data_IF_150370704911
#
_entry.id   IF_150370704911
#
_cell.length_a   1.000
_cell.length_b   1.000
_cell.length_c   1.000
_cell.angle_alpha   90.00
_cell.angle_beta   90.00
_cell.angle_gamma   90.00
#
_symmetry.space_group_name_H-M   'P 1'
#
loop_
_entity.id
_entity.type
_entity.pdbx_description
1 polymer ?
#
# COMPACT_ATOMS: atom_id res chain seq x y z
N UNK A 1 15.98 -6.57 53.03
CA UNK A 1 16.18 -7.04 51.49
C UNK A 1 14.96 -7.85 51.22
N UNK A 2 14.24 -9.21 51.88
CA UNK A 2 13.34 -9.83 51.12
C UNK A 2 11.83 -9.30 51.33
N UNK A 3 11.46 -8.23 51.79
CA UNK A 3 10.62 -7.56 51.52
C UNK A 3 10.03 -6.22 50.72
N UNK A 4 11.40 -5.67 50.51
CA UNK A 4 11.65 -4.41 49.29
C UNK A 4 11.28 -5.97 47.99
N UNK A 5 11.41 -6.92 47.80
CA UNK A 5 11.45 -7.66 46.69
C UNK A 5 9.52 -8.05 46.92
N UNK A 6 9.22 -8.38 48.32
CA UNK A 6 7.76 -8.40 48.16
C UNK A 6 7.10 -6.96 47.59
N UNK A 7 6.94 -6.01 48.54
CA UNK A 7 6.72 -5.15 48.03
C UNK A 7 6.06 -4.44 46.37
N UNK A 8 7.92 -4.80 45.79
CA UNK A 8 7.82 -4.44 44.55
C UNK A 8 7.05 -5.48 43.41
N UNK A 9 7.35 -6.45 44.23
CA UNK A 9 6.07 -7.90 43.16
C UNK A 9 4.75 -7.75 43.88
N UNK A 10 4.64 -7.08 44.66
CA UNK A 10 2.77 -6.55 44.42
C UNK A 10 2.61 -5.30 44.02
N UNK A 11 3.55 -4.24 43.51
CA UNK A 11 3.49 -3.30 43.30
C UNK A 11 3.30 -3.40 41.77
N UNK A 12 4.18 -4.12 41.47
CA UNK A 12 4.48 -4.61 39.64
C UNK A 12 3.11 -5.60 39.16
N UNK A 13 2.79 -6.30 40.08
CA UNK A 13 1.02 -6.75 40.11
C UNK A 13 -0.04 -6.20 39.78
N UNK A 14 0.33 -5.40 40.69
CA UNK A 14 -1.72 -4.31 41.07
C UNK A 14 -1.44 -3.80 39.93
N UNK A 15 0.55 -3.19 39.23
CA UNK A 15 -0.32 -2.17 37.95
C UNK A 15 -0.30 -3.30 37.11
N UNK A 16 0.07 -3.93 36.73
CA UNK A 16 -0.10 -5.00 35.73
C UNK A 16 -1.71 -5.51 35.45
N UNK A 17 -2.32 -5.62 36.74
CA UNK A 17 -3.81 -5.87 36.94
C UNK A 17 -4.57 -4.76 36.45
N UNK A 18 -4.03 -3.70 37.03
CA UNK A 18 -4.63 -2.53 36.49
C UNK A 18 -4.69 -1.96 35.52
N UNK A 19 -3.62 -2.00 34.79
CA UNK A 19 -3.19 -1.95 33.22
C UNK A 19 -3.92 -2.82 32.17
N UNK A 20 -4.41 -3.86 32.55
CA UNK A 20 -5.41 -5.26 31.79
C UNK A 20 -6.68 -5.08 32.22
N UNK A 21 -7.20 -4.57 33.32
CA UNK A 21 -8.41 -4.13 33.85
C UNK A 21 -9.13 -3.12 33.51
N UNK A 22 -8.29 -2.02 33.06
CA UNK A 22 -8.52 -0.64 32.24
C UNK A 22 -9.62 -0.70 30.99
N UNK A 23 -9.67 -1.67 29.93
CA UNK A 23 -10.65 -1.45 29.02
C UNK A 23 -11.76 -2.92 29.52
N UNK A 24 -12.88 -2.70 29.17
CA UNK A 24 -13.97 -3.43 29.12
C UNK A 24 -14.44 -3.53 27.59
N UNK A 25 -15.15 -4.45 27.53
CA UNK A 25 -16.30 -4.12 25.79
C UNK A 25 -17.42 -3.92 26.60
N UNK A 26 -18.22 -2.60 26.09
CA UNK A 26 -19.16 -2.16 26.23
C UNK A 26 -20.45 -2.57 25.43
N UNK A 27 -22.07 -2.34 25.61
CA UNK A 27 -23.08 -2.47 25.07
C UNK A 27 -22.94 -2.65 23.50
N UNK A 28 -23.04 -3.55 22.48
CA UNK A 28 -22.49 -2.87 21.05
C UNK A 28 -20.92 -2.81 20.43
N UNK A 29 -20.26 -2.51 20.97
CA UNK A 29 -18.80 -2.57 20.83
C UNK A 29 -18.56 -3.92 19.94
N UNK A 30 -17.48 -3.87 19.34
CA UNK A 30 -17.05 -5.25 18.79
C UNK A 30 -16.10 -5.99 19.68
N UNK A 31 -16.13 -7.39 19.55
CA UNK A 31 -14.89 -8.23 19.89
C UNK A 31 -13.79 -7.56 20.20
N UNK A 32 -13.68 -7.81 21.86
CA UNK A 32 -12.67 -7.23 21.97
C UNK A 32 -11.22 -8.31 22.48
N UNK A 33 -10.06 -8.20 21.81
CA UNK A 33 -9.23 -9.02 22.18
C UNK A 33 -8.02 -8.46 22.30
N UNK A 34 -7.76 -8.54 23.78
CA UNK A 34 -6.12 -7.90 24.84
C UNK A 34 -5.09 -8.77 24.05
N UNK A 35 -4.87 -9.95 23.70
CA UNK A 35 -3.94 -10.17 23.69
C UNK A 35 -3.65 -10.60 24.85
N UNK A 36 -1.92 -12.15 24.97
CA UNK A 36 -1.50 -12.37 26.43
C UNK A 36 -1.09 -10.91 27.36
N UNK A 37 -0.03 -10.55 26.55
CA UNK A 37 1.12 -9.42 27.07
C UNK A 37 0.37 -8.28 27.40
N UNK A 38 0.33 -7.84 28.66
CA UNK A 38 -0.93 -6.61 29.19
C UNK A 38 0.37 -5.45 28.71
N UNK A 39 -1.03 -3.92 28.56
CA UNK A 39 -0.73 -3.46 27.63
C UNK A 39 0.05 -3.20 26.51
N UNK A 40 1.35 -4.01 26.18
CA UNK A 40 1.56 -4.18 24.86
C UNK A 40 0.81 -5.02 24.21
N UNK A 41 -0.03 -5.68 24.66
CA UNK A 41 -1.63 -6.77 23.69
C UNK A 41 -0.68 -7.37 22.29
N UNK A 42 -0.75 -7.22 21.19
CA UNK A 42 -0.38 -7.80 20.04
C UNK A 42 0.45 -7.46 19.60
N UNK A 43 1.33 -6.34 20.03
CA UNK A 43 1.78 -5.27 18.85
C UNK A 43 3.20 -6.19 18.24
N UNK A 44 3.26 -7.55 18.78
CA UNK A 44 4.84 -7.88 18.01
C UNK A 44 4.38 -9.07 17.29
N UNK A 45 3.23 -9.51 16.95
CA UNK A 45 2.71 -10.25 15.61
C UNK A 45 2.05 -9.54 14.96
N UNK A 46 1.33 -8.28 15.39
CA UNK A 46 0.74 -6.89 14.51
C UNK A 46 2.64 -6.67 13.67
N UNK A 47 3.18 -5.94 14.11
CA UNK A 47 4.49 -5.40 13.60
C UNK A 47 5.44 -6.63 12.52
N UNK A 48 5.35 -7.71 12.84
CA UNK A 48 5.80 -8.83 12.51
C UNK A 48 5.41 -9.10 11.11
N UNK A 49 4.13 -9.78 10.89
CA UNK A 49 3.01 -9.73 9.76
C UNK A 49 1.92 -9.21 9.92
N UNK A 50 1.22 -8.23 9.64
CA UNK A 50 0.07 -7.81 9.87
C UNK A 50 -1.07 -8.31 9.01
N UNK A 51 -0.48 -8.74 7.72
CA UNK A 51 -1.46 -9.86 6.94
C UNK A 51 -2.13 -10.98 7.27
N UNK A 52 -0.60 -11.76 8.09
CA UNK A 52 -1.18 -13.11 8.61
C UNK A 52 -1.78 -12.76 10.29
N UNK A 53 -1.79 -11.81 10.67
CA UNK A 53 -2.17 -11.25 12.00
C UNK A 53 -3.46 -10.98 12.00
N UNK A 54 -4.40 -10.14 11.02
CA UNK A 54 -5.26 -10.04 10.96
C UNK A 54 -6.29 -11.01 9.98
N UNK A 55 -5.52 -11.79 9.54
CA UNK A 55 -6.48 -13.04 8.90
C UNK A 55 -7.06 -13.86 10.02
N UNK A 56 -5.60 -14.09 10.77
CA UNK A 56 -6.27 -15.00 12.11
C UNK A 56 -7.35 -14.31 13.00
N UNK A 57 -7.57 -12.67 13.15
CA UNK A 57 -8.48 -12.76 14.09
C UNK A 57 -9.53 -12.00 13.10
N UNK A 58 -9.88 -12.19 11.85
CA UNK A 58 -11.04 -12.19 10.77
C UNK A 58 -11.19 -13.85 10.81
N UNK A 59 -10.59 -14.46 11.06
CA UNK A 59 -10.82 -16.36 11.48
C UNK A 59 -11.78 -16.47 12.52
N UNK A 60 -11.27 -15.39 13.45
CA UNK A 60 -11.53 -15.98 14.91
C UNK A 60 -12.49 -15.19 15.51
N UNK A 61 -13.00 -13.82 14.90
CA UNK A 61 -13.81 -12.79 15.03
C UNK A 61 -14.57 -11.97 14.15
N UNK A 62 -14.89 -12.53 13.22
CA UNK A 62 -15.33 -12.05 11.76
C UNK A 62 -15.10 -10.83 11.64
N UNK A 63 -15.52 -10.04 10.52
CA UNK A 63 -15.24 -8.84 9.75
C UNK A 63 -14.66 -7.42 10.82
N UNK A 64 -15.39 -7.78 12.02
CA UNK A 64 -15.07 -6.53 12.56
C UNK A 64 -14.46 -6.84 14.20
N UNK A 65 -13.67 -6.37 14.78
CA UNK A 65 -12.81 -6.96 15.71
C UNK A 65 -12.25 -5.54 16.81
N UNK A 66 -11.34 -5.39 17.88
CA UNK A 66 -10.72 -4.56 18.25
C UNK A 66 -10.02 -5.02 19.04
N UNK A 67 -8.34 -5.07 18.81
CA UNK A 67 -7.21 -5.69 19.17
C UNK A 67 -6.55 -4.80 20.34
N UNK A 68 -5.57 -4.86 21.01
CA UNK A 68 -4.42 -4.01 21.77
C UNK A 68 -3.24 -3.96 21.02
N UNK A 69 -2.90 -3.30 21.14
CA UNK A 69 -1.51 -2.62 20.24
C UNK A 69 -0.91 -1.54 20.76
N UNK A 70 0.35 -1.90 21.69
CA UNK A 70 1.12 -0.72 21.81
C UNK A 70 0.35 0.28 23.14
N UNK A 71 -0.49 -0.29 23.70
CA UNK A 71 -1.18 0.28 24.63
C UNK A 71 -2.45 1.15 24.25
N UNK A 72 -2.82 0.62 22.48
CA UNK A 72 -3.63 1.22 22.00
C UNK A 72 -4.73 0.40 21.43
N UNK A 73 -6.45 0.96 21.19
CA UNK A 73 -7.08 0.23 21.11
C UNK A 73 -7.58 0.08 19.77
N UNK A 74 -7.20 -0.76 18.90
CA UNK A 74 -7.33 -0.75 17.22
C UNK A 74 -8.46 -1.56 16.87
N UNK A 75 -9.53 -0.69 16.77
CA UNK A 75 -10.84 -1.53 16.01
C UNK A 75 -10.18 -1.95 14.62
N UNK A 76 -10.55 -2.98 13.68
CA UNK A 76 -10.30 -3.25 12.55
C UNK A 76 -11.34 -3.82 11.96
N UNK A 77 -11.80 -3.10 10.78
CA UNK A 77 -12.96 -3.63 10.07
C UNK A 77 -12.67 -4.00 8.26
N UNK A 78 -13.25 -5.09 8.03
CA UNK A 78 -12.69 -6.21 7.00
C UNK A 78 -14.09 -6.33 6.20
N UNK A 79 -14.85 -5.19 6.35
CA UNK A 79 -16.37 -5.57 5.48
C UNK A 79 -16.45 -4.44 4.31
N UNK A 80 -15.81 -4.60 2.91
CA UNK A 80 -15.51 -4.05 2.17
C UNK A 80 -16.95 -3.09 1.63
N UNK A 81 -17.88 -3.02 1.76
CA UNK A 81 -19.16 -2.57 1.69
C UNK A 81 -19.33 -1.54 2.34
N UNK A 82 -18.80 -1.62 3.96
CA UNK A 82 -19.10 -0.32 4.72
C UNK A 82 -17.86 0.43 4.48
N UNK A 83 -16.87 0.43 4.11
CA UNK A 83 -15.45 1.39 3.61
C UNK A 83 -15.70 2.78 3.23
N UNK A 84 -16.91 3.13 1.92
CA UNK A 84 -17.36 4.27 1.88
C UNK A 84 -17.72 5.08 2.93
N UNK A 85 -18.74 4.14 4.04
CA UNK A 85 -19.55 5.13 4.56
C UNK A 85 -18.47 5.44 5.69
N UNK A 86 -17.28 5.07 6.02
CA UNK A 86 -16.42 5.39 7.42
C UNK A 86 -15.50 6.32 6.48
N UNK A 87 -15.55 6.50 5.24
CA UNK A 87 -14.25 7.18 4.63
C UNK A 87 -15.13 8.25 4.51
N UNK A 88 -16.40 8.77 3.93
CA UNK A 88 -16.88 9.95 4.60
C UNK A 88 -17.01 10.53 5.59
N UNK A 89 -17.12 10.20 6.35
CA UNK A 89 -17.13 11.02 7.50
C UNK A 89 -16.11 11.28 8.28
N UNK A 90 -15.74 12.36 7.84
CA UNK A 90 -14.24 12.87 7.83
C UNK A 90 -14.22 13.97 9.34
N UNK A 91 -15.79 13.91 9.97
CA UNK A 91 -15.86 14.49 11.31
C UNK A 91 -15.71 13.59 11.88
N UNK A 92 -15.84 12.26 12.04
CA UNK A 92 -15.94 11.40 13.30
C UNK A 92 -14.52 10.68 12.83
N UNK A 93 -14.09 10.35 11.98
CA UNK A 93 -12.92 10.10 11.61
C UNK A 93 -11.97 10.77 11.27
N UNK A 94 -11.10 11.29 12.03
CA UNK A 94 -9.85 11.89 11.29
C UNK A 94 -8.53 11.06 10.73
N UNK A 95 -8.03 11.47 9.71
CA UNK A 95 -6.24 11.23 9.58
C UNK A 95 -5.07 11.87 9.60
N UNK A 96 -5.53 13.28 9.81
CA UNK A 96 -4.34 14.48 10.09
C UNK A 96 -3.68 13.99 10.63
N UNK A 97 -4.00 13.80 12.24
CA UNK A 97 -3.17 13.62 13.31
C UNK A 97 -2.00 12.55 13.44
N UNK A 98 -2.32 11.28 12.71
CA UNK A 98 -2.23 10.80 12.36
C UNK A 98 -0.85 10.88 11.01
N UNK A 99 -1.06 11.28 9.94
CA UNK A 99 -0.07 11.97 9.15
C UNK A 99 0.96 12.77 9.43
N UNK A 100 0.36 13.98 10.52
CA UNK A 100 1.55 14.67 11.34
C UNK A 100 2.62 13.97 11.63
N UNK A 101 2.04 12.74 12.61
CA UNK A 101 3.25 12.20 13.23
C UNK A 101 3.58 11.12 12.40
N UNK A 102 3.64 11.06 11.08
CA UNK A 102 4.21 10.10 10.01
C UNK A 102 5.17 11.06 9.16
N UNK A 103 4.88 12.09 9.68
CA UNK A 103 5.81 13.23 8.36
C UNK A 103 6.86 13.86 9.78
N UNK A 104 6.58 13.92 10.85
CA UNK A 104 7.29 14.09 12.06
C UNK A 104 8.52 12.91 12.20
N UNK A 105 8.21 12.23 12.22
CA UNK A 105 8.89 10.74 12.88
C UNK A 105 9.78 9.90 11.30
N UNK A 106 8.99 10.17 9.86
CA UNK A 106 9.43 9.53 8.82
C UNK A 106 10.61 10.16 7.95
N UNK A 107 10.10 11.72 8.33
CA UNK A 107 11.09 12.67 7.41
C UNK A 107 11.72 13.96 7.74
N UNK A 108 11.23 14.01 9.57
CA UNK A 108 12.09 15.33 10.02
C UNK A 108 10.58 16.55 9.74
N UNK A 109 9.86 16.56 9.48
CA UNK A 109 9.26 17.13 8.70
C UNK A 109 7.86 17.75 9.57
N UNK A 110 8.33 18.78 9.86
CA UNK A 110 6.88 20.13 10.41
C UNK A 110 6.66 21.06 9.70
N UNK A 111 5.64 21.00 9.61
CA UNK A 111 4.44 22.49 8.62
C UNK A 111 3.52 22.99 9.18
N UNK A 112 4.08 24.39 10.36
CA UNK A 112 3.22 24.74 10.57
C UNK A 112 2.21 25.29 9.72
N UNK A 113 0.64 25.79 10.04
CA UNK A 113 -0.36 26.19 9.56
C UNK A 113 -1.03 25.62 8.39
N UNK A 114 -0.36 23.71 8.00
CA UNK A 114 -0.74 23.01 7.34
C UNK A 114 -2.15 22.98 6.51
N UNK A 115 -2.74 23.08 5.72
CA UNK A 115 -4.34 22.86 5.17
C UNK A 115 -3.79 21.46 4.35
N UNK A 116 -4.26 20.55 4.80
CA UNK A 116 -3.90 19.08 3.48
C UNK A 116 -4.96 19.28 2.97
N UNK A 117 -6.56 19.88 2.94
CA UNK A 117 -7.17 20.34 1.93
C UNK A 117 -7.07 21.04 0.66
N UNK A 118 -6.58 22.47 1.09
CA UNK A 118 -5.32 23.01 -0.16
C UNK A 118 -4.63 22.46 -0.76
N UNK A 119 -3.87 21.93 0.21
CA UNK A 119 -2.20 21.18 -0.52
C UNK A 119 -2.91 19.59 -1.78
N UNK A 120 -3.45 19.15 -1.20
CA UNK A 120 -4.67 17.71 -2.10
C UNK A 120 -5.08 18.24 -3.35
N UNK A 121 -5.71 19.79 -2.81
CA UNK A 121 -6.28 20.59 -3.97
C UNK A 121 -5.46 20.72 -5.24
N UNK A 122 -4.10 21.32 -4.72
CA UNK A 122 -2.97 21.55 -6.04
C UNK A 122 -2.52 20.23 -5.98
N UNK A 123 -2.33 19.36 -5.79
CA UNK A 123 -1.48 18.04 -5.94
C UNK A 123 -2.79 17.07 -7.17
N UNK A 124 -4.03 17.38 -6.62
CA UNK A 124 -5.20 17.03 -7.88
C UNK A 124 -5.22 17.93 -9.32
N UNK A 125 -5.26 18.94 -8.82
CA UNK A 125 -5.14 19.98 -10.22
C UNK A 125 -3.69 19.49 -11.08
N UNK A 126 -2.44 19.36 -10.59
CA UNK A 126 -1.57 19.24 -10.86
C UNK A 126 -1.50 17.78 -12.02
N UNK A 127 -1.98 16.50 -11.32
CA UNK A 127 -1.67 15.13 -11.66
C UNK A 127 -3.24 14.91 -12.37
N UNK A 128 -4.59 16.65 -12.93
CA UNK A 128 -5.28 15.63 -13.39
C UNK A 128 -5.45 16.79 -14.40
N UNK A 129 -7.00 16.73 -15.23
CA UNK A 129 -7.00 17.94 -16.09
C UNK A 129 -6.32 17.96 -17.41
N UNK A 130 -6.04 19.48 -18.39
CA UNK A 130 -5.22 19.26 -19.02
C UNK A 130 -3.36 19.63 -18.45
N UNK A 131 -3.27 19.19 -17.29
CA UNK A 131 -1.38 18.99 -17.03
C UNK A 131 -1.35 17.69 -17.31
N UNK A 132 -2.22 16.94 -16.77
CA UNK A 132 -1.60 15.05 -16.96
C UNK A 132 -0.93 15.19 -18.50
N UNK A 133 -1.58 15.44 -19.88
CA UNK A 133 -0.93 14.75 -20.81
C UNK A 133 0.87 15.90 -20.81
N UNK A 134 0.44 16.62 -20.39
CA UNK A 134 2.04 17.08 -20.40
C UNK A 134 3.12 16.52 -19.56
N UNK A 135 2.20 15.98 -18.15
CA UNK A 135 3.29 15.71 -17.27
C UNK A 135 3.70 14.25 -17.74
N UNK A 136 2.68 13.55 -18.84
CA UNK A 136 2.43 12.16 -19.27
C UNK A 136 3.89 11.89 -20.12
N UNK A 137 4.01 12.88 -21.10
CA UNK A 137 4.60 13.30 -22.14
C UNK A 137 5.95 13.85 -21.65
N UNK A 138 6.41 14.21 -21.04
CA UNK A 138 7.48 14.38 -20.26
C UNK A 138 8.14 13.35 -19.61
N UNK A 139 7.62 12.43 -19.37
CA UNK A 139 7.62 11.02 -18.93
C UNK A 139 8.34 10.28 -19.50
N UNK A 140 7.30 10.03 -20.75
CA UNK A 140 7.49 9.44 -22.05
C UNK A 140 8.76 9.57 -22.52
N UNK A 141 9.13 10.79 -23.11
CA UNK A 141 10.29 11.70 -23.36
C UNK A 141 11.71 10.99 -22.59
N UNK A 142 11.55 11.29 -21.18
CA UNK A 142 12.71 10.93 -20.04
C UNK A 142 12.90 9.37 -20.10
N UNK A 143 11.59 8.45 -19.65
CA UNK A 143 12.47 7.21 -20.13
C UNK A 143 12.76 7.21 -21.42
N UNK A 144 12.73 7.05 -22.41
CA UNK A 144 13.37 6.80 -23.81
C UNK A 144 14.78 7.45 -23.67
N UNK A 145 14.77 8.92 -22.95
CA UNK A 145 16.41 9.19 -23.02
C UNK A 145 17.23 8.35 -22.28
N UNK A 146 16.49 7.95 -20.81
CA UNK A 146 17.72 7.01 -20.41
C UNK A 146 17.36 5.83 -21.00
N UNK A 147 16.62 5.36 -21.57
CA UNK A 147 17.00 3.64 -21.70
C UNK A 147 17.85 3.76 -22.98
N UNK A 148 17.89 4.54 -23.59
CA UNK A 148 18.38 4.32 -24.79
C UNK A 148 20.10 4.94 -24.77
N UNK A 149 20.83 6.06 -23.57
CA UNK A 149 21.63 6.85 -23.34
C UNK A 149 22.35 5.76 -22.46
N UNK A 150 21.90 4.53 -21.53
CA UNK A 150 22.68 3.96 -21.03
C UNK A 150 23.08 2.86 -22.09
N UNK A 151 23.11 2.90 -23.55
CA UNK A 151 23.43 1.44 -24.27
C UNK A 151 24.09 2.02 -25.58
N UNK A 152 24.75 3.05 -24.87
CA UNK A 152 25.33 3.51 -26.27
C UNK A 152 26.93 2.64 -26.42
N UNK A 153 27.44 1.72 -25.42
CA UNK A 153 28.67 1.14 -25.64
C UNK A 153 29.15 -0.16 -26.00
N UNK A 154 27.82 -0.94 -26.04
CA UNK A 154 27.76 -1.85 -27.21
C UNK A 154 26.26 -2.71 -26.85
N UNK A 155 25.55 -2.28 -28.58
CA UNK A 155 24.32 -2.16 -28.37
C UNK A 155 23.99 -4.11 -28.40
N UNK A 156 25.02 -4.99 -28.88
CA UNK A 156 24.33 -6.48 -28.91
C UNK A 156 24.58 -6.93 -27.87
N UNK A 157 25.63 -6.85 -26.95
CA UNK A 157 26.03 -7.76 -25.37
C UNK A 157 24.61 -7.94 -24.45
N UNK A 158 24.69 -8.58 -24.62
CA UNK A 158 23.45 -9.29 -23.54
C UNK A 158 24.30 -8.67 -22.04
N UNK A 159 23.38 -7.84 -21.10
CA UNK A 159 23.64 -7.35 -19.92
C UNK A 159 22.99 -8.27 -18.98
N UNK A 160 23.45 -8.27 -17.48
CA UNK A 160 23.17 -9.49 -16.45
C UNK A 160 22.74 -7.86 -15.45
N UNK A 161 21.21 -8.00 -15.16
CA UNK A 161 20.98 -7.06 -13.92
C UNK A 161 19.84 -7.71 -12.69
N UNK A 162 19.55 -6.48 -11.95
CA UNK A 162 18.50 -7.27 -11.08
C UNK A 162 17.28 -6.91 -11.40
N UNK A 163 16.14 -7.42 -11.73
CA UNK A 163 14.82 -7.26 -12.14
C UNK A 163 14.18 -5.82 -11.12
N UNK A 164 13.88 -5.83 -10.10
CA UNK A 164 13.42 -4.70 -9.14
C UNK A 164 14.27 -3.40 -9.34
N UNK A 165 15.48 -3.72 -9.36
CA UNK A 165 16.93 -2.74 -9.37
C UNK A 165 16.44 -1.82 -10.72
N UNK A 166 16.59 -3.10 -11.97
CA UNK A 166 16.49 -2.24 -13.26
C UNK A 166 15.30 -1.47 -13.74
N UNK A 167 13.77 -1.86 -12.79
CA UNK A 167 12.75 -1.03 -13.05
C UNK A 167 12.75 -0.26 -12.12
N UNK A 168 12.98 -0.73 -10.77
CA UNK A 168 12.86 0.95 -9.96
C UNK A 168 13.99 2.15 -10.60
N UNK A 169 15.01 1.63 -10.11
CA UNK A 169 16.27 2.88 -11.05
C UNK A 169 15.87 3.51 -11.77
N UNK A 170 15.22 2.99 -13.45
CA UNK A 170 14.66 3.81 -14.54
C UNK A 170 13.07 4.32 -13.86
N UNK A 171 12.62 4.20 -13.25
CA UNK A 171 10.93 4.35 -13.51
C UNK A 171 11.62 5.93 -11.85
N UNK A 172 12.45 5.29 -11.73
CA UNK A 172 12.45 6.42 -10.28
C UNK A 172 13.10 8.02 -10.56
N UNK A 173 14.12 7.89 -11.11
CA UNK A 173 15.17 8.79 -12.52
C UNK A 173 14.07 9.45 -12.88
N UNK A 174 13.41 8.57 -13.83
CA UNK A 174 12.61 9.29 -15.08
C UNK A 174 11.46 10.13 -14.12
N UNK A 175 10.85 9.27 -12.68
CA UNK A 175 9.69 10.18 -12.44
C UNK A 175 9.96 11.31 -11.89
N UNK A 176 11.37 11.90 -10.90
CA UNK A 176 12.15 12.53 -10.28
C UNK A 176 12.43 13.51 -11.51
N UNK A 177 13.03 13.67 -12.40
CA UNK A 177 13.01 14.55 -13.68
C UNK A 177 11.80 15.02 -14.29
N UNK A 178 10.65 14.43 -14.31
CA UNK A 178 9.56 14.84 -14.65
C UNK A 178 9.16 15.61 -13.92
N UNK A 179 9.15 15.31 -12.48
CA UNK A 179 8.73 16.50 -11.04
C UNK A 179 9.45 17.15 -11.02
N UNK A 180 10.51 17.71 -10.70
CA UNK A 180 11.20 18.12 -10.42
C UNK A 180 12.59 18.64 -11.17
N UNK A 181 12.86 18.60 -11.97
CA UNK A 181 14.08 18.98 -13.37
C UNK A 181 13.65 20.50 -13.99
N UNK A 182 14.51 21.70 -13.69
CA UNK A 182 14.59 22.50 -14.07
C UNK A 182 15.93 22.89 -15.11
N UNK A 183 16.19 21.77 -16.27
CA UNK A 183 16.96 21.92 -17.74
C UNK A 183 18.39 21.55 -17.02
N UNK A 184 18.83 21.88 -15.61
CA UNK A 184 20.69 21.45 -15.30
C UNK A 184 20.93 21.22 -14.04
N UNK A 185 20.98 19.88 -14.00
CA UNK A 185 21.60 19.33 -12.99
C UNK A 185 22.56 17.72 -13.23
N UNK A 186 23.64 17.61 -12.54
CA UNK A 186 24.34 17.29 -13.01
C UNK A 186 24.72 14.92 -12.44
N UNK A 187 25.09 14.29 -13.62
CA UNK A 187 24.90 12.73 -13.36
C UNK A 187 24.88 12.43 -11.87
N UNK A 188 25.99 13.05 -10.59
CA UNK A 188 26.12 12.53 -9.75
C UNK A 188 25.27 12.80 -8.67
N UNK A 189 24.69 14.00 -8.77
CA UNK A 189 23.47 14.55 -7.94
C UNK A 189 22.43 13.24 -7.63
N UNK A 190 22.06 13.07 -8.92
CA UNK A 190 20.61 12.32 -9.05
C UNK A 190 21.25 10.65 -8.12
N UNK A 191 22.61 10.43 -8.55
CA UNK A 191 22.88 8.92 -8.20
C UNK A 191 22.85 9.44 -6.75
N UNK A 192 23.15 10.16 -5.75
CA UNK A 192 23.16 10.67 -4.25
C UNK A 192 21.94 10.58 -4.13
N UNK A 193 20.80 11.19 -4.86
CA UNK A 193 19.32 11.32 -4.49
C UNK A 193 18.91 10.12 -4.07
N UNK A 194 19.02 9.05 -5.59
CA UNK A 194 18.05 7.82 -5.63
C UNK A 194 19.09 6.66 -4.64
N UNK A 195 20.51 6.60 -4.04
CA UNK A 195 20.76 5.72 -3.30
C UNK A 195 20.78 6.14 -1.86
N UNK A 196 20.24 7.78 -1.61
CA UNK A 196 19.70 8.15 0.00
C UNK A 196 18.20 7.45 -0.45
N UNK A 197 16.91 7.93 -1.11
CA UNK A 197 15.93 7.76 -1.63
C UNK A 197 15.84 6.12 -1.76
N UNK A 198 16.82 4.70 -1.67
CA UNK A 198 16.68 3.61 -1.75
C UNK A 198 17.53 3.21 -0.35
N UNK A 199 17.87 3.84 0.42
CA UNK A 199 18.14 3.64 1.63
C UNK A 199 16.90 3.69 2.73
N UNK A 200 16.30 5.09 2.19
CA UNK A 200 14.98 5.14 3.06
C UNK A 200 13.77 4.97 1.94
N UNK A 201 14.13 4.21 1.03
CA UNK A 201 12.45 3.01 0.62
C UNK A 201 12.76 1.72 0.93
N UNK A 202 14.05 0.80 1.71
CA UNK A 202 14.21 -0.12 2.30
C UNK A 202 13.09 0.57 3.82
N UNK A 203 12.67 1.83 4.27
CA UNK A 203 11.77 1.77 5.24
C UNK A 203 10.42 2.44 4.52
N UNK A 204 10.08 2.54 3.77
CA UNK A 204 9.23 3.41 3.25
C UNK A 204 8.14 2.84 2.24
N UNK A 205 7.80 1.12 2.41
CA UNK A 205 6.73 0.82 2.31
C UNK A 205 5.46 1.52 3.03
N UNK A 206 5.34 1.98 2.71
CA UNK A 206 4.02 3.27 3.71
C UNK A 206 2.98 3.63 2.68
N UNK A 207 2.03 2.97 1.98
CA UNK A 207 0.60 3.11 1.72
C UNK A 207 1.10 3.10 0.40
N UNK A 208 -0.54 2.62 -0.69
CA UNK A 208 -0.86 2.12 -1.34
C UNK A 208 -1.45 2.28 -3.10
N UNK A 209 -1.50 1.30 -3.92
CA UNK A 209 -1.71 1.92 -5.65
C UNK A 209 -3.48 1.02 -5.66
N UNK A 210 -4.54 1.34 -6.52
CA UNK A 210 -5.29 1.47 -7.42
C UNK A 210 -6.76 2.33 -7.12
N UNK A 211 -7.36 2.96 -7.63
CA UNK A 211 -7.88 3.05 -9.45
C UNK A 211 -8.32 4.41 -10.14
N UNK A 212 -8.15 4.45 -11.37
CA UNK A 212 -8.28 3.71 -12.72
C UNK A 212 -8.10 4.36 -14.15
N UNK A 213 -7.82 3.56 -14.48
CA UNK A 213 -8.00 3.12 -15.89
C UNK A 213 -7.67 1.70 -16.24
N UNK A 214 -8.10 0.99 -16.98
CA UNK A 214 -7.96 -0.67 -16.61
C UNK A 214 -7.52 -1.70 -17.28
N UNK A 215 -6.39 -2.07 -17.29
CA UNK A 215 -5.63 -3.34 -17.66
C UNK A 215 -5.59 -3.94 -17.12
N UNK A 216 -6.35 -5.52 -17.37
CA UNK A 216 -6.35 -6.98 -16.36
C UNK A 216 -5.06 -7.07 -15.32
N UNK A 217 -3.71 -7.14 -16.69
CA UNK A 217 -2.47 -7.07 -15.66
C UNK A 217 -1.94 -6.45 -14.76
N UNK A 218 -2.66 -5.05 -15.12
CA UNK A 218 -1.87 -4.16 -14.22
C UNK A 218 -2.77 -3.96 -12.72
N UNK A 219 -4.20 -4.68 -13.23
CA UNK A 219 -5.07 -4.57 -11.76
C UNK A 219 -5.20 -6.01 -11.03
N UNK A 220 -4.92 -6.66 -11.68
CA UNK A 220 -4.36 -7.88 -11.04
C UNK A 220 -2.76 -8.31 -9.97
N UNK A 221 -1.65 -7.41 -10.92
CA UNK A 221 -0.73 -7.04 -10.12
C UNK A 221 -0.40 -6.61 -9.24
N UNK A 222 -1.65 -5.50 -8.86
CA UNK A 222 -1.73 -4.75 -7.99
C UNK A 222 -2.63 -5.03 -6.83
N UNK A 223 -3.63 -5.82 -7.27
CA UNK A 223 -4.00 -6.59 -6.37
C UNK A 223 -3.35 -7.84 -5.18
N UNK A 224 -2.22 -8.16 -5.83
CA UNK A 224 -1.48 -9.20 -5.64
C UNK A 224 -0.35 -8.36 -4.84
N UNK A 225 -0.32 -7.34 -4.64
CA UNK A 225 1.13 -6.41 -4.91
C UNK A 225 0.76 -5.11 -4.15
N UNK A 226 -0.59 -4.37 -3.40
CA UNK A 226 -0.97 -3.50 -3.24
C UNK A 226 -1.17 -3.28 -1.91
N UNK A 227 -0.85 -3.19 -1.09
CA UNK A 227 -1.32 -3.72 0.58
C UNK A 227 -1.42 -2.50 1.31
N UNK A 228 -2.18 -1.14 1.88
CA UNK A 228 -2.22 0.04 2.47
C UNK A 228 -3.06 -0.26 3.31
N UNK A 229 -2.61 -0.12 4.67
CA UNK A 229 -3.78 -0.02 6.14
C UNK A 229 -4.39 1.05 5.92
N UNK A 230 -5.49 1.33 5.75
CA UNK A 230 -6.38 2.33 6.25
C UNK A 230 -6.37 2.78 6.90
N UNK A 231 -5.99 3.99 7.76
CA UNK A 231 -6.27 4.55 9.53
C UNK A 231 -6.76 5.10 9.47
N UNK A 232 -7.84 5.86 10.74
CA UNK A 232 -8.35 6.84 11.01
C UNK A 232 -8.29 6.91 12.56
N UNK A 233 -8.31 7.95 13.23
CA UNK A 233 -8.28 8.20 14.86
C UNK A 233 -9.82 8.55 15.03
N UNK A 234 -10.55 7.60 15.58
CA UNK A 234 -12.02 8.36 16.20
C UNK A 234 -12.24 9.44 17.30
N UNK A 235 -12.95 10.34 16.48
CA UNK A 235 -12.73 11.80 17.21
C UNK A 235 -14.05 11.67 18.13
N UNK A 236 -15.08 11.03 17.79
CA UNK A 236 -16.47 10.78 18.94
C UNK A 236 -16.68 9.39 18.81
N UNK A 237 -17.38 9.06 20.04
CA UNK A 237 -18.56 8.11 20.05
C UNK A 237 -19.30 7.63 18.64
N UNK A 238 -19.34 6.64 17.68
CA UNK A 238 -20.17 6.61 16.77
C UNK A 238 -20.62 4.99 16.23
N UNK A 239 -21.78 4.65 16.29
CA UNK A 239 -22.12 3.93 15.57
C UNK A 239 -22.01 3.56 13.95
N UNK A 240 -21.68 2.29 13.79
CA UNK A 240 -21.69 2.00 12.30
C UNK A 240 -22.06 0.75 12.04
N UNK A 241 -22.79 0.78 10.74
CA UNK A 241 -23.52 -0.74 10.71
C UNK A 241 -23.13 -0.98 9.41
N UNK A 242 -22.78 -2.66 9.52
CA UNK A 242 -22.57 -3.69 8.83
C UNK A 242 -23.06 -4.25 7.77
N UNK A 243 -22.56 -4.62 6.54
CA UNK A 243 -23.48 -5.33 5.37
C UNK A 243 -24.21 -6.47 5.81
N UNK A 244 -24.37 -7.43 7.06
CA UNK A 244 -25.43 -7.93 7.62
C UNK A 244 -26.30 -7.37 8.47
N UNK A 245 -26.81 -5.97 8.51
CA UNK A 245 -27.27 -5.03 9.44
C UNK A 245 -26.93 -4.79 10.70
N UNK A 246 -26.06 -5.91 11.41
CA UNK A 246 -25.35 -5.43 12.50
C UNK A 246 -24.89 -3.93 12.99
N UNK A 247 -25.36 -3.56 13.73
CA UNK A 247 -24.56 -2.48 14.20
C UNK A 247 -23.47 -2.86 15.54
N UNK A 248 -22.25 -1.72 15.22
CA UNK A 248 -21.14 -1.61 16.20
C UNK A 248 -21.36 0.00 16.86
N UNK A 249 -20.78 -0.17 17.87
CA UNK A 249 -20.51 1.25 18.51
C UNK A 249 -18.94 1.25 18.64
N UNK A 250 -18.20 2.10 17.85
CA UNK A 250 -16.61 2.66 18.04
C UNK A 250 -16.21 3.87 18.96
N UNK A 251 -15.21 3.73 19.86
CA UNK A 251 -15.15 4.57 21.56
C UNK A 251 -14.22 5.31 20.44
N UNK A 252 -14.98 6.63 21.49
CA UNK A 252 -13.79 8.09 20.88
C UNK A 252 -11.99 7.64 21.71
N UNK A 253 -11.44 8.00 20.80
CA UNK A 253 -9.96 7.96 21.21
C UNK A 253 -9.27 6.55 20.95
N UNK A 254 -10.15 5.74 20.19
CA UNK A 254 -10.20 4.35 19.34
C UNK A 254 -9.40 4.33 18.24
N UNK A 255 -8.36 3.84 17.39
CA UNK A 255 -8.43 3.56 16.00
C UNK A 255 -8.84 3.05 15.06
N UNK A 256 -9.38 3.41 14.43
CA UNK A 256 -9.91 2.33 13.06
C UNK A 256 -9.12 2.21 12.16
N UNK A 257 -9.04 0.64 11.55
CA UNK A 257 -8.06 0.62 10.69
C UNK A 257 -8.81 -0.69 9.63
N UNK A 258 -9.02 -0.05 8.36
CA UNK A 258 -9.47 -1.13 6.85
C UNK A 258 -7.74 -1.38 6.25
N UNK A 259 -8.17 -2.65 5.90
CA UNK A 259 -7.21 -3.53 5.29
C UNK A 259 -7.34 -3.99 4.02
N UNK A 260 -7.32 -3.49 3.03
CA UNK A 260 -8.14 -3.80 1.54
C UNK A 260 -7.63 -5.09 0.91
N UNK A 261 -6.33 -5.20 1.32
CA UNK A 261 -5.60 -6.24 0.97
C UNK A 261 -6.26 -7.32 1.59
N UNK A 262 -6.74 -8.11 2.87
CA UNK A 262 -7.26 -8.82 2.99
C UNK A 262 -8.99 -9.07 2.87
N UNK A 263 -9.17 -7.68 2.08
CA UNK A 263 -10.96 -7.68 1.64
C UNK A 263 -10.79 -6.26 0.86
N UNK A 264 -11.34 -6.44 -0.05
CA UNK A 264 -11.70 -7.51 -0.96
C UNK A 264 -10.57 -8.28 -1.63
N UNK A 265 -9.58 -7.68 -1.33
CA UNK A 265 -8.52 -7.89 -2.71
C UNK A 265 -7.69 -9.30 -2.46
N UNK A 266 -7.83 -9.98 -1.30
CA UNK A 266 -7.19 -11.85 -0.89
C UNK A 266 -8.20 -12.61 -0.29
N UNK A 267 -10.02 -12.17 -0.38
CA UNK A 267 -10.87 -12.55 -0.23
C UNK A 267 -11.47 -13.74 -1.06
N UNK A 268 -11.08 -14.82 -0.62
CA UNK A 268 -11.55 -16.50 -1.75
C UNK A 268 -12.63 -15.91 -1.72
N UNK A 269 -13.85 -15.72 -1.25
CA UNK A 269 -15.21 -15.52 -1.64
C UNK A 269 -15.77 -14.39 -2.87
N UNK A 270 -14.74 -13.72 -2.91
CA UNK A 270 -14.45 -12.63 -3.93
C UNK A 270 -13.50 -13.13 -5.61
N UNK A 271 -12.29 -13.90 -4.98
CA UNK A 271 -11.54 -13.93 -5.92
C UNK A 271 -10.97 -15.67 -5.63
N UNK A 272 -11.52 -16.61 -6.66
CA UNK A 272 -10.81 -17.52 -6.74
C UNK A 272 -9.66 -17.99 -6.96
N UNK A 273 -8.57 -18.82 -6.26
CA UNK A 273 -7.77 -18.51 -5.97
C UNK A 273 -6.91 -17.71 -5.69
N UNK A 274 -7.37 -16.63 -4.85
CA UNK A 274 -6.77 -15.40 -4.89
C UNK A 274 -5.10 -14.91 -4.21
N UNK A 275 -4.33 -16.25 -3.93
CA UNK A 275 -2.91 -16.24 -4.42
C UNK A 275 -2.20 -16.07 -5.57
N UNK A 276 -3.09 -16.62 -6.83
CA UNK A 276 -2.62 -17.01 -7.74
C UNK A 276 -2.53 -15.83 -8.88
N UNK A 277 -1.88 -15.42 -9.45
CA UNK A 277 -1.75 -14.35 -10.77
C UNK A 277 -2.62 -14.87 -11.78
N UNK A 278 -3.66 -14.15 -12.28
CA UNK A 278 -4.56 -14.72 -13.46
C UNK A 278 -4.41 -12.97 -14.26
N UNK A 279 -3.63 -13.34 -15.30
CA UNK A 279 -3.47 -11.70 -15.88
C UNK A 279 -5.02 -11.64 -16.63
N UNK A 280 -6.01 -12.19 -16.56
CA UNK A 280 -7.45 -11.96 -17.19
C UNK A 280 -8.62 -12.06 -16.09
N UNK A 281 -8.33 -11.89 -14.74
CA UNK A 281 -9.03 -12.36 -13.46
C UNK A 281 -9.97 -10.42 -13.70
N UNK A 282 -9.90 -9.56 -14.14
CA UNK A 282 -10.19 -8.37 -14.41
C UNK A 282 -11.29 -8.21 -15.89
N UNK A 283 -11.23 -9.43 -17.05
CA UNK A 283 -11.58 -9.36 -17.62
C UNK A 283 -13.38 -10.51 -17.75
N UNK A 284 -14.21 -10.50 -18.35
CA UNK A 284 -15.48 -11.36 -18.97
C UNK A 284 -14.87 -11.93 -20.11
N UNK A 285 -15.49 -13.46 -20.41
CA UNK A 285 -15.24 -14.49 -21.53
C UNK A 285 -15.43 -14.05 -22.81
N UNK A 286 -15.78 -12.52 -22.66
CA UNK A 286 -16.07 -12.05 -24.24
C UNK A 286 -14.62 -10.90 -24.36
N UNK A 287 -13.89 -11.26 -23.10
CA UNK A 287 -12.83 -9.88 -23.35
C UNK A 287 -12.72 -8.21 -22.78
N UNK A 288 -14.50 -8.12 -22.56
CA UNK A 288 -14.56 -7.33 -21.74
C UNK A 288 -14.16 -6.85 -20.23
N UNK A 289 -13.94 -5.65 -19.93
CA UNK A 289 -13.56 -5.46 -18.51
C UNK A 289 -14.52 -5.98 -17.74
N UNK A 290 -14.20 -6.77 -16.83
CA UNK A 290 -15.09 -7.04 -15.34
C UNK A 290 -15.29 -6.32 -14.51
N UNK A 291 -16.39 -5.57 -14.52
CA UNK A 291 -16.79 -4.47 -13.32
C UNK A 291 -17.32 -5.07 -12.11
N UNK A 292 -17.86 -6.10 -12.00
CA UNK A 292 -18.62 -6.53 -11.25
C UNK A 292 -17.84 -7.63 -10.64
N UNK A 293 -17.90 -7.69 -9.13
CA UNK A 293 -18.18 -8.33 -8.18
C UNK A 293 -18.93 -8.46 -7.04
N UNK A 294 -18.83 -10.10 -6.93
CA UNK A 294 -19.53 -10.66 -5.61
C UNK A 294 -19.17 -11.03 -4.22
N UNK A 295 -19.57 -11.23 -3.48
CA UNK A 295 -19.49 -11.85 -1.81
C UNK A 295 -21.12 -12.23 -1.31
N UNK A 296 -21.10 -13.77 -0.82
CA UNK A 296 -22.52 -14.25 -0.34
C UNK A 296 -23.49 -13.60 -1.52
N UNK A 297 -23.50 -13.68 -2.95
CA UNK A 297 -24.88 -13.30 -3.69
C UNK A 297 -25.01 -12.04 -3.39
N UNK A 298 -24.35 -10.65 -2.59
CA UNK A 298 -24.79 -9.48 -2.88
C UNK A 298 -23.47 -8.80 -4.11
N UNK A 299 -23.45 -7.68 -4.90
CA UNK A 299 -22.50 -7.52 -5.08
C UNK A 299 -22.29 -6.35 -4.19
N UNK A 300 -20.40 -6.18 -4.80
CA UNK A 300 -19.25 -5.51 -3.72
C UNK A 300 -19.23 -4.40 -4.31
N UNK A 301 -18.81 -3.17 -4.17
CA UNK A 301 -18.59 -1.63 -4.27
C UNK A 301 -17.32 -2.04 -5.37
N UNK A 302 -16.52 -2.41 -4.55
CA UNK A 302 -14.73 -2.57 -5.23
C UNK A 302 -14.36 -4.27 -5.18
N UNK A 303 -13.93 -4.88 -6.45
CA UNK A 303 -12.98 -5.65 -6.35
C UNK A 303 -11.49 -5.87 -6.11
N UNK A 304 -11.20 -4.70 -6.02
CA UNK A 304 -9.57 -4.03 -5.31
C UNK A 304 -9.87 -2.43 -5.03
N UNK A 305 -8.99 -2.65 -3.97
CA UNK A 305 -9.12 -0.93 -3.79
C UNK A 305 -7.77 -0.22 -3.30
N UNK A 306 -6.22 -0.69 -4.07
CA UNK A 306 -5.40 -0.05 -2.96
C UNK A 306 -4.94 1.57 -2.82
N UNK A 307 -5.38 2.14 -4.07
CA UNK A 307 -4.86 4.07 -3.29
C UNK A 307 -5.63 4.44 -2.65
N UNK A 308 -6.91 3.80 -1.74
CA UNK A 308 -7.76 3.75 -0.99
C UNK A 308 -9.14 4.52 -2.54
N UNK A 309 -10.02 5.05 -1.11
CA UNK A 309 -10.69 5.26 -1.66
C UNK A 309 -12.05 6.64 -1.65
N UNK A 310 -12.95 6.89 -1.80
CA UNK A 310 -13.85 7.96 -2.09
C UNK A 310 -12.80 9.50 -1.77
N UNK A 311 -12.76 10.41 -1.17
CA UNK A 311 -11.84 11.79 -0.41
C UNK A 311 -10.55 11.38 -0.28
N UNK A 312 -10.36 10.09 -0.61
CA UNK A 312 -8.98 9.49 -0.71
C UNK A 312 -7.70 8.62 -1.38
N UNK A 313 -8.59 8.53 -2.19
CA UNK A 313 -7.95 8.53 -3.52
C UNK A 313 -6.81 8.68 -4.23
N UNK A 314 -5.25 8.01 -4.32
CA UNK A 314 -4.03 8.98 -5.13
C UNK A 314 -4.65 9.91 -6.15
N UNK A 315 -3.48 10.92 -6.08
CA UNK A 315 -4.06 12.50 -7.02
C UNK A 315 -3.41 11.64 -8.11
N UNK A 316 -1.66 11.20 -8.19
CA UNK A 316 -1.01 10.52 -9.38
C UNK A 316 -1.17 9.50 -10.08
N UNK A 317 -2.59 8.83 -9.59
CA UNK A 317 -2.38 7.74 -10.04
C UNK A 317 -2.54 7.24 -11.69
N UNK A 318 -2.85 8.34 -12.29
CA UNK A 318 -3.52 8.49 -13.68
C UNK A 318 -1.99 8.67 -14.60
N UNK A 319 -1.10 9.36 -13.62
CA UNK A 319 0.04 9.74 -14.51
C UNK A 319 1.08 8.37 -13.85
N UNK A 320 0.70 7.86 -12.88
CA UNK A 320 1.34 6.52 -12.61
C UNK A 320 1.49 5.13 -13.29
N UNK A 321 0.12 5.07 -13.75
CA UNK A 321 -0.69 4.32 -15.13
C UNK A 321 0.01 4.54 -16.36
N UNK A 322 0.36 5.74 -16.50
CA UNK A 322 1.06 6.12 -17.87
C UNK A 322 2.66 6.11 -17.50
N UNK A 323 3.03 6.06 -16.45
CA UNK A 323 3.89 5.84 -16.36
C UNK A 323 4.73 4.42 -16.56
N UNK A 324 3.95 3.42 -15.89
CA UNK A 324 4.11 1.76 -16.00
C UNK A 324 3.53 1.44 -17.01
N UNK A 325 2.64 1.84 -17.96
CA UNK A 325 2.09 0.86 -19.24
C UNK A 325 3.58 1.71 -20.05
N UNK A 326 3.99 3.03 -20.17
CA UNK A 326 5.25 3.61 -21.11
C UNK A 326 6.27 2.95 -20.83
N UNK A 327 6.87 2.93 -20.23
CA UNK A 327 8.01 1.88 -19.27
C UNK A 327 7.35 0.42 -20.00
N UNK A 328 6.67 -0.07 -19.53
CA UNK A 328 6.77 -2.02 -20.11
C UNK A 328 6.48 -1.91 -21.57
N UNK A 329 5.68 -0.88 -22.07
CA UNK A 329 5.94 -1.08 -23.91
C UNK A 329 7.30 -0.43 -24.23
N UNK A 330 8.15 0.35 -23.52
CA UNK A 330 9.11 0.87 -24.05
C UNK A 330 10.49 -0.45 -24.17
N UNK A 331 10.14 -1.07 -22.97
CA UNK A 331 11.03 -2.74 -22.52
C UNK A 331 10.47 -3.67 -23.53
N UNK A 332 9.36 -3.82 -23.68
CA UNK A 332 8.90 -4.98 -24.46
C UNK A 332 9.20 -4.87 -26.10
N UNK A 333 9.18 -3.65 -26.55
CA UNK A 333 9.75 -3.18 -27.80
C UNK A 333 10.59 -3.11 -28.45
N UNK A 334 11.78 -2.71 -27.34
CA UNK A 334 13.22 -2.13 -27.75
C UNK A 334 13.85 -2.92 -27.21
N UNK A 335 13.77 -4.20 -26.17
CA UNK A 335 14.14 -4.76 -25.62
C UNK A 335 14.49 -6.51 -25.97
N UNK A 336 15.13 -7.27 -25.68
CA UNK A 336 14.70 -8.86 -25.65
C UNK A 336 15.84 -8.86 -24.40
N UNK A 337 14.32 -9.42 -23.05
CA UNK A 337 14.59 -9.59 -21.50
C UNK A 337 14.02 -10.98 -21.59
N UNK A 338 15.11 -11.70 -20.76
CA UNK A 338 14.67 -12.86 -19.82
C UNK A 338 15.50 -13.22 -18.56
N UNK A 339 14.64 -13.80 -17.64
CA UNK A 339 15.37 -14.36 -17.04
C UNK A 339 16.64 -15.01 -16.81
N UNK A 340 18.05 -14.97 -16.42
CA UNK A 340 19.40 -15.79 -16.58
C UNK A 340 19.03 -17.07 -16.41
N UNK A 341 18.40 -17.18 -15.21
CA UNK A 341 17.77 -18.80 -14.95
C UNK A 341 16.56 -18.62 -15.29
N UNK A 342 15.77 -19.51 -16.06
CA UNK A 342 14.24 -19.86 -16.50
C UNK A 342 13.79 -20.70 -15.50
N UNK A 343 14.19 -20.89 -14.83
CA UNK A 343 13.27 -21.92 -13.36
C UNK A 343 13.36 -21.22 -12.22
N UNK A 344 14.29 -19.87 -12.24
CA UNK A 344 13.89 -18.94 -11.09
C UNK A 344 12.41 -18.52 -10.44
N UNK A 345 12.42 -18.99 -9.23
CA UNK A 345 11.45 -18.76 -8.33
C UNK A 345 11.05 -17.46 -8.37
N UNK A 346 9.92 -16.77 -8.41
CA UNK A 346 9.69 -15.23 -7.89
C UNK A 346 10.02 -15.08 -6.33
N UNK A 347 10.80 -14.64 -5.99
CA UNK A 347 11.37 -14.34 -4.63
C UNK A 347 10.12 -14.13 -3.43
N UNK A 348 9.83 -14.34 -2.18
CA UNK A 348 9.09 -13.97 -1.60
C UNK A 348 8.69 -12.47 -0.88
N UNK A 349 7.88 -11.68 -0.51
CA UNK A 349 7.29 -11.18 -0.10
C UNK A 349 7.90 -10.67 1.50
N UNK A 350 8.62 -9.07 1.35
CA UNK A 350 8.78 -8.62 2.43
C UNK A 350 8.34 -8.16 3.50
N UNK A 351 7.60 -8.83 4.41
CA UNK A 351 6.84 -8.85 5.39
C UNK A 351 6.36 -7.43 5.50
N UNK A 352 7.49 -6.75 5.96
CA UNK A 352 7.82 -5.36 6.92
C UNK A 352 7.36 -4.29 5.65
N UNK A 353 6.49 -4.76 4.69
CA UNK A 353 6.00 -4.02 3.84
C UNK A 353 4.54 -3.97 3.83
N UNK A 354 3.81 -4.88 4.46
CA UNK A 354 2.34 -4.80 4.75
C UNK A 354 1.14 -4.01 5.58
N UNK A 355 0.21 -3.31 5.16
CA UNK A 355 0.30 -2.18 5.62
C UNK A 355 0.52 -1.15 4.90
N UNK A 356 1.09 -1.02 4.36
CA UNK A 356 2.83 -0.44 4.21
C UNK A 356 2.99 -0.45 2.31
N UNK A 357 2.15 -0.02 1.45
CA UNK A 357 1.97 -0.08 0.18
C UNK A 357 2.40 -1.02 -1.00
N UNK A 358 3.01 -0.57 -1.91
CA UNK A 358 4.16 -1.76 -2.87
C UNK A 358 4.46 -2.69 -2.26
N UNK A 359 4.39 -3.91 -2.20
CA UNK A 359 5.33 -4.74 -1.65
C UNK A 359 5.88 -5.19 -2.17
N UNK A 360 7.66 -5.38 -1.54
CA UNK A 360 8.83 -5.50 -2.40
C UNK A 360 8.88 -6.85 -2.30
N UNK A 361 9.97 -7.55 -3.21
CA UNK A 361 10.56 -8.82 -2.89
C UNK A 361 11.44 -8.89 -1.74
N UNK A 362 11.56 -9.49 -1.00
CA UNK A 362 12.79 -10.25 -0.11
C UNK A 362 13.92 -11.02 -1.30
N UNK A 363 14.58 -10.30 -1.63
CA UNK A 363 15.33 -10.55 -2.36
C UNK A 363 15.19 -9.81 -3.79
N UNK A 364 15.73 -10.25 -5.05
CA UNK A 364 15.53 -10.14 -6.40
C UNK A 364 15.50 -11.45 -7.87
N UNK A 365 14.63 -11.05 -8.63
CA UNK A 365 15.47 -11.76 -9.74
C UNK A 365 16.39 -11.44 -10.84
N UNK A 366 17.18 -12.31 -11.15
CA UNK A 366 18.47 -12.00 -12.37
C UNK A 366 17.97 -11.88 -13.70
N UNK A 367 17.68 -10.76 -14.09
CA UNK A 367 17.32 -10.77 -15.55
C UNK A 367 18.65 -10.66 -16.36
N UNK A 368 18.25 -11.07 -17.57
CA UNK A 368 19.61 -10.80 -18.98
C UNK A 368 18.84 -10.10 -20.36
N UNK A 369 19.27 -9.02 -20.52
CA UNK A 369 18.52 -8.01 -21.26
C UNK A 369 19.53 -7.30 -22.57
N UNK A 370 19.20 -6.98 -23.33
CA UNK A 370 19.80 -5.98 -24.68
C UNK A 370 18.93 -5.58 -25.33
N UNK A 371 19.25 -4.86 -26.69
CA UNK A 371 18.67 -3.99 -27.25
C UNK A 371 18.15 -4.76 -28.33
N UNK A 372 16.74 -4.93 -28.79
CA UNK A 372 16.20 -5.43 -29.93
C UNK A 372 17.19 -4.67 -31.57
N UNK A 373 17.89 -6.19 -32.04
CA UNK A 373 18.05 -5.30 -33.64
C UNK A 373 16.71 -5.30 -34.36
N UNK A 374 16.72 -3.96 -34.62
CA UNK A 374 16.08 -3.24 -35.60
C UNK A 374 16.08 -4.44 -37.28
N UNK A 375 16.00 -5.40 -37.09
CA UNK A 375 16.03 -6.46 -38.15
C UNK A 375 14.55 -6.01 -38.89
N UNK A 376 14.54 -5.38 -40.12
CA UNK A 376 13.29 -4.60 -40.79
C UNK A 376 12.02 -5.28 -40.77
N UNK A 377 11.14 -4.11 -40.10
CA UNK A 377 9.85 -4.67 -39.79
C UNK A 377 9.37 -4.50 -41.61
N UNK A 378 9.30 -6.20 -41.84
CA UNK A 378 8.48 -6.00 -43.53
C UNK A 378 7.19 -6.29 -43.32
#
# INVERSE_FOLDING_TARGET
MAWILVLVLIGVLSAVSFLYLRRTRQRNEPPLDKGSIPWLGHALEFGKDVAKFLTKMKDKHGNIFTVCVAGRYVTVLLDSNCYDAVLADNKSFDLTQYSKRLMDKIFNLQLPNHDPVSERSRMEQYFKGPNLPQVCSTMQNILHLLMTSANTQNVTAWKKERLLDFCYNLLFKAGYHTLFSTENNNSTEFNMVYEEFRCFDKILPKLARSSANRDSVLEETLRLRAAALITRDVMQNKTIKLSNNQEYVLRRGDRLCIFPFISPQMDPQIHHEPEKFKFDRFLNSDGTVKSKFFKAGMQINYGTMPWGAGSNLCPGRNFAVCALKTFVFIVLTKFDLKLCDCNALMPPIDHNRYGFGMLQPDGDLEICYKLKKLDNIK
#
